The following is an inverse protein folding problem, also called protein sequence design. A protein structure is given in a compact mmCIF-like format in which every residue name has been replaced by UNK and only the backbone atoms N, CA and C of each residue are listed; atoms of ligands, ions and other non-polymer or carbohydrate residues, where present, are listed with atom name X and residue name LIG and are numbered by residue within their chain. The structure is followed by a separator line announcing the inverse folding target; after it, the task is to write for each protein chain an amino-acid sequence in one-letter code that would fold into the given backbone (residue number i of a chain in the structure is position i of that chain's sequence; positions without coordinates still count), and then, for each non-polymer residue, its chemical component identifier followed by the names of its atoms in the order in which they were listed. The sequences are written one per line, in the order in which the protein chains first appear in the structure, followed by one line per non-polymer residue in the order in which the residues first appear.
data_IF_800119502784
#
_entry.id   IF_800119502784
#
_cell.length_a   1.000
_cell.length_b   1.000
_cell.length_c   1.000
_cell.angle_alpha   90.00
_cell.angle_beta   90.00
_cell.angle_gamma   90.00
#
_symmetry.space_group_name_H-M   'P 1'
#
loop_
_entity.id
_entity.type
_entity.pdbx_description
1 polymer ?
2 non-polymer ?
3 water ?
#
# COMPACT_ATOMS: atom_id res chain seq x y z
N UNK A 1 6.61 13.06 4.79
CA UNK A 1 5.51 12.35 5.45
C UNK A 1 6.09 11.00 5.81
N UNK A 2 5.85 10.54 7.03
CA UNK A 2 6.38 9.27 7.47
C UNK A 2 5.40 8.17 7.15
N UNK A 3 5.86 7.17 6.44
CA UNK A 3 4.97 6.05 6.16
C UNK A 3 5.50 4.87 6.97
N UNK A 4 4.60 4.21 7.69
CA UNK A 4 4.94 3.05 8.53
C UNK A 4 4.40 1.77 7.92
N UNK A 5 5.30 0.80 7.75
CA UNK A 5 4.96 -0.49 7.18
C UNK A 5 5.22 -1.53 8.22
N UNK A 6 4.21 -2.34 8.51
CA UNK A 6 4.32 -3.41 9.50
C UNK A 6 4.10 -4.77 8.89
N UNK A 7 5.12 -5.60 8.91
CA UNK A 7 5.00 -6.92 8.34
C UNK A 7 4.03 -7.75 9.18
N UNK A 8 3.60 -8.88 8.61
CA UNK A 8 2.63 -9.76 9.25
C UNK A 8 3.09 -10.30 10.59
N UNK A 9 4.40 -10.47 10.74
CA UNK A 9 4.99 -10.95 12.00
C UNK A 9 5.08 -9.77 13.00
N UNK A 10 4.82 -8.55 12.54
CA UNK A 10 4.89 -7.42 13.46
C UNK A 10 6.15 -6.56 13.41
N UNK A 11 7.05 -6.84 12.47
CA UNK A 11 8.27 -6.06 12.33
C UNK A 11 7.91 -4.68 11.75
N UNK A 12 8.38 -3.64 12.43
CA UNK A 12 8.10 -2.26 12.06
C UNK A 12 9.14 -1.59 11.19
N UNK A 13 8.69 -1.03 10.07
CA UNK A 13 9.56 -0.29 9.18
C UNK A 13 9.02 1.13 9.04
N UNK A 14 9.89 2.12 9.08
CA UNK A 14 9.44 3.50 8.93
C UNK A 14 10.21 4.15 7.80
N UNK A 15 9.52 4.91 6.96
CA UNK A 15 10.16 5.58 5.84
C UNK A 15 9.63 7.01 5.76
N UNK A 16 10.47 7.91 5.26
CA UNK A 16 10.13 9.32 5.07
C UNK A 16 9.91 9.48 3.57
N UNK A 17 8.65 9.59 3.15
CA UNK A 17 8.33 9.72 1.73
C UNK A 17 7.96 11.13 1.35
N UNK A 18 8.47 11.59 0.21
CA UNK A 18 8.19 12.93 -0.26
C UNK A 18 6.79 12.95 -0.93
N UNK A 19 5.96 13.94 -0.61
CA UNK A 19 4.65 13.97 -1.26
C UNK A 19 4.77 13.80 -2.78
N UNK A 20 3.80 13.11 -3.37
CA UNK A 20 3.79 12.90 -4.81
C UNK A 20 4.16 11.47 -5.15
N UNK A 21 4.97 10.87 -4.30
CA UNK A 21 5.36 9.49 -4.53
C UNK A 21 4.15 8.67 -4.12
N UNK A 22 4.13 7.40 -4.53
CA UNK A 22 3.05 6.48 -4.13
C UNK A 22 3.53 5.65 -2.93
N UNK A 23 2.60 5.03 -2.23
CA UNK A 23 3.01 4.27 -1.08
C UNK A 23 3.89 3.12 -1.55
N UNK A 24 3.58 2.59 -2.72
CA UNK A 24 4.34 1.49 -3.26
C UNK A 24 5.81 1.90 -3.44
N UNK A 25 6.03 3.09 -3.98
CA UNK A 25 7.41 3.55 -4.19
C UNK A 25 8.08 3.80 -2.85
N UNK A 26 7.32 4.37 -1.93
CA UNK A 26 7.85 4.66 -0.62
C UNK A 26 8.46 3.39 -0.04
N UNK A 27 7.80 2.25 -0.23
CA UNK A 27 8.33 0.97 0.28
C UNK A 27 9.42 0.43 -0.66
N UNK A 28 9.15 0.47 -1.96
CA UNK A 28 10.11 -0.07 -2.93
C UNK A 28 11.45 0.69 -2.89
N UNK A 29 11.38 2.00 -3.05
CA UNK A 29 12.61 2.79 -3.06
C UNK A 29 13.36 2.75 -1.76
N UNK A 30 12.73 2.27 -0.69
CA UNK A 30 13.41 2.23 0.62
C UNK A 30 13.71 0.85 1.19
N UNK A 31 13.64 -0.15 0.32
CA UNK A 31 13.92 -1.51 0.71
C UNK A 31 12.99 -2.14 1.73
N UNK A 32 11.71 -1.75 1.75
CA UNK A 32 10.76 -2.36 2.69
C UNK A 32 10.34 -3.73 2.13
N UNK A 33 10.50 -4.78 2.94
CA UNK A 33 10.13 -6.13 2.49
C UNK A 33 8.62 -6.36 2.48
N UNK A 34 8.15 -7.27 1.61
CA UNK A 34 6.72 -7.59 1.58
C UNK A 34 5.92 -7.09 0.40
N UNK A 35 6.51 -6.15 -0.31
CA UNK A 35 5.90 -5.53 -1.47
C UNK A 35 6.70 -5.93 -2.70
N UNK A 36 6.07 -6.61 -3.66
CA UNK A 36 6.80 -7.02 -4.86
C UNK A 36 6.77 -5.95 -5.93
N UNK A 37 5.61 -5.33 -6.11
CA UNK A 37 5.44 -4.25 -7.08
C UNK A 37 5.86 -4.65 -8.50
N UNK A 38 5.54 -5.88 -8.92
CA UNK A 38 5.95 -6.37 -10.26
C UNK A 38 5.56 -5.53 -11.48
N UNK A 39 4.31 -5.07 -11.57
CA UNK A 39 3.94 -4.25 -12.71
C UNK A 39 4.45 -2.79 -12.65
N UNK A 40 5.12 -2.42 -11.56
CA UNK A 40 5.67 -1.08 -11.46
C UNK A 40 4.61 -0.03 -11.25
N UNK A 41 3.51 -0.41 -10.64
CA UNK A 41 2.49 0.56 -10.39
C UNK A 41 1.52 0.81 -11.51
N UNK A 42 1.22 -0.20 -12.31
CA UNK A 42 0.26 -0.03 -13.40
C UNK A 42 -1.11 -0.61 -13.04
N UNK A 43 -1.23 -1.02 -11.78
CA UNK A 43 -2.46 -1.61 -11.28
C UNK A 43 -2.87 -2.78 -12.19
N UNK A 44 -1.94 -3.71 -12.43
CA UNK A 44 -2.17 -4.88 -13.30
C UNK A 44 -1.71 -6.22 -12.65
N UNK A 45 -0.63 -6.17 -11.88
CA UNK A 45 -0.11 -7.27 -10.97
C UNK A 45 -0.72 -7.45 -9.55
N UNK A 46 -1.20 -6.37 -8.92
CA UNK A 46 -1.73 -6.43 -7.53
C UNK A 46 -0.73 -7.05 -6.53
N UNK A 47 0.57 -6.99 -6.82
CA UNK A 47 1.58 -7.53 -5.88
C UNK A 47 2.13 -6.42 -4.98
N UNK A 48 1.34 -5.34 -4.84
CA UNK A 48 1.71 -4.21 -3.98
C UNK A 48 0.62 -4.06 -2.91
N UNK A 49 -0.18 -5.11 -2.80
CA UNK A 49 -1.27 -5.21 -1.84
C UNK A 49 -0.83 -5.04 -0.38
N UNK A 50 -1.66 -4.36 0.40
CA UNK A 50 -1.42 -4.17 1.83
C UNK A 50 -2.71 -3.78 2.56
N UNK A 51 -2.73 -3.95 3.87
CA UNK A 51 -3.91 -3.60 4.65
C UNK A 51 -3.67 -2.30 5.38
N UNK A 52 -4.39 -1.26 4.96
CA UNK A 52 -4.29 0.04 5.62
C UNK A 52 -4.84 -0.14 7.05
N UNK A 53 -4.25 0.55 8.02
CA UNK A 53 -4.71 0.42 9.40
C UNK A 53 -6.07 1.08 9.56
N UNK A 54 -7.02 0.40 10.23
CA UNK A 54 -8.39 0.87 10.46
C UNK A 54 -8.46 2.35 10.81
N UNK A 55 -7.50 2.80 11.60
CA UNK A 55 -7.43 4.20 12.01
C UNK A 55 -7.20 5.18 10.85
N UNK A 56 -6.68 4.70 9.72
CA UNK A 56 -6.39 5.56 8.57
C UNK A 56 -7.25 5.34 7.33
N UNK A 57 -7.95 4.21 7.27
CA UNK A 57 -8.76 3.87 6.10
C UNK A 57 -9.65 5.00 5.60
N UNK A 58 -10.29 5.70 6.52
CA UNK A 58 -11.15 6.79 6.12
C UNK A 58 -10.43 8.06 5.69
N UNK A 59 -9.12 8.15 5.95
CA UNK A 59 -8.37 9.33 5.54
C UNK A 59 -7.77 9.24 4.13
N UNK A 60 -7.88 8.10 3.49
CA UNK A 60 -7.32 7.93 2.15
C UNK A 60 -8.44 8.13 1.13
N UNK A 61 -8.09 8.47 -0.14
CA UNK A 61 -9.15 8.66 -1.14
C UNK A 61 -9.75 7.28 -1.36
N UNK A 62 -11.03 7.17 -1.70
CA UNK A 62 -11.58 5.83 -1.89
C UNK A 62 -11.09 5.17 -3.15
N UNK A 63 -11.08 3.84 -3.13
CA UNK A 63 -10.61 3.06 -4.25
C UNK A 63 -11.54 3.16 -5.45
N UNK A 64 -10.95 3.23 -6.64
CA UNK A 64 -11.68 3.27 -7.92
C UNK A 64 -11.95 1.82 -8.34
N UNK A 65 -12.99 1.60 -9.17
CA UNK A 65 -13.34 0.25 -9.63
C UNK A 65 -12.18 -0.54 -10.23
N UNK A 66 -11.29 0.15 -10.94
CA UNK A 66 -10.14 -0.51 -11.56
C UNK A 66 -9.27 -1.17 -10.48
N UNK A 67 -9.11 -0.48 -9.36
CA UNK A 67 -8.27 -0.97 -8.26
C UNK A 67 -8.98 -2.07 -7.47
N UNK A 68 -10.25 -1.83 -7.17
CA UNK A 68 -11.01 -2.80 -6.42
C UNK A 68 -11.07 -4.10 -7.20
N UNK A 69 -11.21 -3.98 -8.51
CA UNK A 69 -11.28 -5.17 -9.33
C UNK A 69 -10.00 -6.00 -9.22
N UNK A 70 -8.85 -5.32 -9.14
CA UNK A 70 -7.56 -5.99 -9.04
C UNK A 70 -7.21 -6.49 -7.63
N UNK A 71 -7.86 -5.95 -6.61
CA UNK A 71 -7.55 -6.41 -5.25
C UNK A 71 -8.05 -7.86 -5.09
N UNK A 72 -9.12 -8.20 -5.79
CA UNK A 72 -9.67 -9.56 -5.72
C UNK A 72 -8.68 -10.60 -6.19
N UNK A 73 -7.59 -10.16 -6.81
CA UNK A 73 -6.56 -11.07 -7.29
C UNK A 73 -5.36 -11.11 -6.33
N UNK A 74 -5.42 -10.29 -5.29
CA UNK A 74 -4.31 -10.25 -4.34
C UNK A 74 -4.41 -11.40 -3.33
N UNK A 75 -3.35 -11.59 -2.56
CA UNK A 75 -3.31 -12.62 -1.55
C UNK A 75 -4.13 -12.23 -0.31
N UNK A 76 -5.22 -12.96 -0.09
CA UNK A 76 -6.10 -12.78 1.05
C UNK A 76 -6.51 -11.35 1.30
N UNK A 77 -7.27 -10.77 0.36
CA UNK A 77 -7.74 -9.39 0.47
C UNK A 77 -8.82 -9.21 1.53
N UNK A 78 -8.89 -7.99 2.06
CA UNK A 78 -9.84 -7.58 3.08
C UNK A 78 -10.69 -6.44 2.51
N UNK A 79 -11.99 -6.69 2.33
CA UNK A 79 -12.92 -5.70 1.78
C UNK A 79 -12.93 -4.35 2.52
N UNK A 80 -12.53 -4.35 3.79
CA UNK A 80 -12.51 -3.13 4.58
C UNK A 80 -11.21 -2.32 4.47
N UNK A 81 -10.07 -2.98 4.63
CA UNK A 81 -8.78 -2.32 4.59
C UNK A 81 -7.85 -2.55 3.39
N UNK A 82 -8.05 -3.64 2.65
CA UNK A 82 -7.15 -3.92 1.51
C UNK A 82 -7.07 -2.81 0.48
N UNK A 83 -5.85 -2.52 0.04
CA UNK A 83 -5.62 -1.52 -0.99
C UNK A 83 -4.35 -1.89 -1.74
N UNK A 84 -4.20 -1.35 -2.95
CA UNK A 84 -2.98 -1.54 -3.71
C UNK A 84 -2.17 -0.27 -3.42
N UNK A 85 -1.01 -0.41 -2.77
CA UNK A 85 -0.23 0.78 -2.45
C UNK A 85 0.16 1.66 -3.63
N UNK A 86 0.32 1.07 -4.82
CA UNK A 86 0.71 1.85 -6.00
C UNK A 86 -0.36 2.84 -6.38
N UNK A 87 -1.55 2.65 -5.81
CA UNK A 87 -2.72 3.51 -6.04
C UNK A 87 -2.99 4.53 -4.92
N UNK A 88 -2.08 4.64 -3.98
CA UNK A 88 -2.31 5.61 -2.94
C UNK A 88 -1.17 6.60 -3.03
N UNK A 89 -1.51 7.89 -3.18
CA UNK A 89 -0.47 8.93 -3.25
C UNK A 89 -0.10 9.53 -1.90
N UNK A 90 1.20 9.62 -1.64
CA UNK A 90 1.60 10.22 -0.37
C UNK A 90 1.39 11.73 -0.46
N UNK A 91 0.86 12.27 0.68
CA UNK A 91 0.58 13.69 0.86
C UNK A 91 0.98 14.03 2.32
N UNK A 92 1.45 15.25 2.58
CA UNK A 92 1.87 15.66 3.94
C UNK A 92 0.83 15.30 5.03
N UNK A 93 -0.46 15.40 4.70
CA UNK A 93 -1.52 15.07 5.66
C UNK A 93 -1.57 13.56 5.95
N UNK A 94 -0.83 12.76 5.20
CA UNK A 94 -0.85 11.34 5.51
C UNK A 94 0.38 10.98 6.31
N UNK A 95 1.07 12.00 6.82
CA UNK A 95 2.25 11.80 7.66
C UNK A 95 1.82 10.95 8.85
N UNK A 96 2.45 9.79 9.00
CA UNK A 96 2.12 8.88 10.09
C UNK A 96 1.26 7.71 9.63
N UNK A 97 0.97 7.63 8.34
CA UNK A 97 0.12 6.57 7.79
C UNK A 97 0.64 5.20 8.10
N UNK A 98 -0.23 4.29 8.55
CA UNK A 98 0.19 2.94 8.90
C UNK A 98 -0.41 1.87 8.00
N UNK A 99 0.48 1.08 7.42
CA UNK A 99 0.13 0.00 6.52
C UNK A 99 0.64 -1.34 7.03
N UNK A 100 -0.19 -2.36 6.95
CA UNK A 100 0.15 -3.72 7.39
C UNK A 100 0.31 -4.59 6.15
N UNK A 101 1.48 -5.22 6.03
CA UNK A 101 1.78 -6.04 4.87
C UNK A 101 1.31 -7.47 5.00
N UNK A 102 0.73 -8.02 3.92
CA UNK A 102 0.27 -9.41 4.00
C UNK A 102 1.46 -10.37 4.07
N UNK A 103 1.18 -11.65 4.34
CA UNK A 103 2.26 -12.62 4.44
C UNK A 103 2.84 -12.99 3.09
N UNK A 104 2.03 -12.86 2.05
CA UNK A 104 2.47 -13.20 0.71
C UNK A 104 1.85 -12.26 -0.35
N UNK A 105 2.48 -12.16 -1.52
CA UNK A 105 1.97 -11.37 -2.64
C UNK A 105 1.78 -12.30 -3.84
N UNK A 106 0.66 -12.15 -4.54
CA UNK A 106 0.40 -12.94 -5.74
C UNK A 106 -0.18 -12.01 -6.81
X LIG B 1 1.40 -3.77 -9.76
X LIG B 1 0.46 -2.07 -7.76
X LIG B 1 -0.73 -3.56 -8.95
X LIG B 1 2.68 -2.63 -8.09
#
# INVERSE_FOLDING_TARGET
AKIIFIEHNGTRHEVEAKPGLTVMEAARDNGVPGIDADCGGACACSTCHAYVDPAWVDKLPKALPTETDMIDFAYEPNPATSRLTCQIKVTSLLDGLVVHLPEKQI
FES FE1 FE2 S1 S2
#
